data_IF_266079128098
#
_entry.id   IF_266079128098
#
_cell.length_a   1.000
_cell.length_b   1.000
_cell.length_c   1.000
_cell.angle_alpha   90.00
_cell.angle_beta   90.00
_cell.angle_gamma   90.00
#
_symmetry.space_group_name_H-M   'P 1'
#
loop_
_entity.id
_entity.type
_entity.pdbx_description
1 polymer ?
#
# COMPACT_ATOMS: atom_id res chain seq x y z
N UNK A 1 -17.19 -7.92 -31.87
CA UNK A 1 -16.26 -8.19 -31.22
C UNK A 1 -16.43 -7.06 -30.26
N UNK A 2 -16.87 -7.04 -28.92
CA UNK A 2 -17.03 -5.81 -27.91
C UNK A 2 -15.49 -6.29 -27.35
N UNK A 3 -14.72 -5.34 -27.38
CA UNK A 3 -13.47 -5.35 -26.20
C UNK A 3 -14.22 -4.50 -24.63
N UNK A 4 -14.34 -5.80 -24.28
CA UNK A 4 -14.34 -5.32 -23.13
C UNK A 4 -13.08 -4.92 -22.13
N UNK A 5 -12.96 -3.82 -21.63
CA UNK A 5 -12.03 -3.22 -21.07
C UNK A 5 -12.59 -3.43 -19.42
N UNK A 6 -11.07 -4.80 -19.11
CA UNK A 6 -11.22 -4.70 -17.54
C UNK A 6 -10.67 -3.92 -16.96
N UNK A 7 -11.75 -3.38 -15.57
CA UNK A 7 -11.29 -2.29 -15.26
C UNK A 7 -10.44 -2.49 -13.96
N UNK A 8 -9.00 -1.83 -13.95
CA UNK A 8 -8.14 -2.49 -12.92
C UNK A 8 -8.61 -1.71 -11.53
N UNK A 9 -8.23 -2.64 -10.52
CA UNK A 9 -8.57 -2.28 -9.30
C UNK A 9 -7.24 -1.97 -8.37
N UNK A 10 -8.19 -0.77 -7.81
CA UNK A 10 -7.16 -0.22 -7.06
C UNK A 10 -7.57 0.30 -5.91
N UNK A 11 -6.52 -0.01 -5.17
CA UNK A 11 -6.38 0.47 -3.71
C UNK A 11 -5.75 1.83 -3.51
N UNK A 12 -6.73 2.81 -2.81
CA UNK A 12 -5.97 4.50 -2.65
C UNK A 12 -5.64 4.52 -1.48
N UNK A 13 -4.51 4.81 -1.58
CA UNK A 13 -3.64 5.22 0.02
C UNK A 13 -3.16 6.83 0.27
N UNK A 14 -3.16 7.42 0.98
CA UNK A 14 -2.19 8.52 1.03
C UNK A 14 -0.74 8.47 1.98
N UNK A 15 -0.04 9.12 1.53
CA UNK A 15 1.42 9.01 2.23
C UNK A 15 1.50 10.27 2.78
N UNK A 16 2.77 10.91 3.84
CA UNK A 16 3.22 11.50 4.22
C UNK A 16 4.31 11.65 3.21
N UNK A 17 4.93 13.24 2.92
CA UNK A 17 5.71 12.80 1.63
C UNK A 17 6.89 12.32 1.68
N UNK A 18 7.95 11.84 3.22
CA UNK A 18 8.70 10.89 3.28
C UNK A 18 8.28 9.92 2.68
N UNK A 19 7.63 9.17 2.84
CA UNK A 19 7.36 8.03 2.44
C UNK A 19 7.09 7.69 1.01
N UNK A 20 6.78 8.88 0.39
CA UNK A 20 5.95 9.16 -0.56
C UNK A 20 6.78 8.73 -1.73
N UNK A 21 8.34 10.03 -1.48
CA UNK A 21 9.49 9.84 -2.16
C UNK A 21 9.99 8.58 -2.19
N UNK A 22 10.41 7.97 -1.31
CA UNK A 22 11.24 6.43 -0.97
C UNK A 22 10.67 5.77 -1.74
N UNK A 23 9.16 5.70 -1.40
CA UNK A 23 8.24 4.49 -2.68
C UNK A 23 8.65 4.69 -4.03
N UNK A 24 8.52 6.39 -4.31
CA UNK A 24 8.31 6.58 -6.03
C UNK A 24 9.54 6.29 -6.44
N UNK A 25 10.88 6.46 -5.73
CA UNK A 25 12.22 6.08 -5.92
C UNK A 25 12.41 4.84 -5.76
N UNK A 26 11.71 3.67 -5.64
CA UNK A 26 11.63 2.49 -5.15
C UNK A 26 12.04 1.70 -4.25
N UNK A 27 12.60 2.72 -3.44
CA UNK A 27 13.60 2.26 -2.10
C UNK A 27 12.87 1.87 -0.91
N UNK A 28 11.80 2.09 -1.06
CA UNK A 28 10.79 1.49 0.14
C UNK A 28 9.52 0.87 -0.50
N UNK A 29 10.00 -1.01 -0.63
CA UNK A 29 8.43 -1.50 -1.09
C UNK A 29 7.82 -2.33 -0.63
N UNK A 30 7.18 -1.77 1.24
CA UNK A 30 6.50 -2.32 2.06
C UNK A 30 5.54 -1.05 2.54
N UNK A 31 4.52 -1.02 2.61
CA UNK A 31 3.64 0.11 3.31
C UNK A 31 3.39 -0.64 4.30
N UNK A 32 3.51 0.19 5.49
CA UNK A 32 2.76 -0.42 6.96
C UNK A 32 1.85 0.45 7.50
N UNK A 33 0.82 -0.22 8.32
CA UNK A 33 -0.74 0.56 8.46
C UNK A 33 -0.71 -0.01 9.75
N UNK A 34 -1.30 0.86 10.88
CA UNK A 34 -1.65 0.65 11.71
C UNK A 34 -3.12 -0.33 11.64
N UNK A 35 -3.31 -1.53 12.26
CA UNK A 35 -4.77 -1.77 12.33
C UNK A 35 -6.09 -0.78 12.89
N UNK A 36 -6.80 -0.83 11.68
CA UNK A 36 -8.06 0.38 11.98
C UNK A 36 -9.11 -0.56 11.27
N UNK A 37 -10.58 -0.51 11.77
CA UNK A 37 -11.32 -0.45 10.76
C UNK A 37 -11.51 -0.18 8.99
N UNK A 38 -11.08 1.14 8.97
CA UNK A 38 -11.16 1.68 7.70
C UNK A 38 -10.05 0.50 6.93
N UNK A 39 -9.04 0.45 7.26
CA UNK A 39 -7.74 -0.37 6.79
C UNK A 39 -7.94 -1.77 6.31
N UNK A 40 -8.54 -2.55 7.52
CA UNK A 40 -9.48 -3.73 6.79
C UNK A 40 -10.49 -4.04 6.26
N UNK A 41 -11.10 -2.47 5.74
CA UNK A 41 -12.74 -2.61 5.31
C UNK A 41 -11.68 -2.29 3.73
N UNK A 42 -10.56 -1.81 3.26
CA UNK A 42 -9.88 -1.81 2.12
C UNK A 42 -9.47 -3.10 1.55
N UNK A 43 -8.87 -3.88 2.55
CA UNK A 43 -7.71 -5.31 2.10
C UNK A 43 -8.97 -6.36 2.48
N UNK A 44 -10.42 -6.44 3.20
CA UNK A 44 -11.33 -7.68 2.87
C UNK A 44 -12.48 -7.27 2.97
N UNK A 45 -13.20 -8.18 1.87
CA UNK A 45 -14.56 -8.11 1.79
C UNK A 45 -15.16 -8.51 2.58
N UNK A 46 -16.98 -8.43 2.46
CA UNK A 46 -17.41 -8.14 3.92
C UNK A 46 -17.94 -10.02 3.85
N UNK A 47 -17.21 -10.99 3.71
CA UNK A 47 -17.28 -12.40 3.49
C UNK A 47 -15.98 -12.31 4.57
N UNK A 48 -14.99 -11.40 4.98
CA UNK A 48 -13.73 -11.70 5.38
C UNK A 48 -12.60 -12.12 3.99
N UNK A 49 -12.59 -12.00 3.28
CA UNK A 49 -11.47 -12.67 2.14
C UNK A 49 -11.01 -11.77 1.85
N UNK A 50 -9.79 -11.63 1.21
CA UNK A 50 -8.98 -10.68 0.91
C UNK A 50 -9.47 -9.86 -0.41
N UNK A 51 -9.59 -8.95 -0.69
CA UNK A 51 -9.62 -8.55 -2.08
C UNK A 51 -8.54 -8.33 -2.81
N UNK A 52 -8.50 -8.64 -4.09
CA UNK A 52 -7.78 -8.67 -5.34
C UNK A 52 -7.44 -6.98 -5.76
N UNK A 53 -6.48 -6.56 -5.40
CA UNK A 53 -6.34 -5.59 -6.01
C UNK A 53 -5.31 -5.86 -7.25
N UNK A 54 -5.15 -5.01 -8.47
CA UNK A 54 -3.80 -4.68 -9.31
C UNK A 54 -2.91 -3.75 -9.49
N UNK A 55 -3.48 -2.59 -8.64
CA UNK A 55 -2.22 -1.80 -8.72
C UNK A 55 -3.00 -0.71 -7.16
N UNK A 56 -2.08 -0.32 -6.55
CA UNK A 56 -1.93 0.78 -5.38
C UNK A 56 -1.84 2.20 -6.09
N UNK A 57 -2.63 3.39 -5.88
CA UNK A 57 -2.29 4.36 -6.24
C UNK A 57 -1.79 5.60 -4.80
N UNK A 58 -0.85 5.53 -4.80
CA UNK A 58 -0.31 6.42 -3.22
C UNK A 58 -0.18 8.15 -3.53
N UNK A 59 -0.97 9.06 -2.79
CA UNK A 59 -0.91 10.20 -2.78
C UNK A 59 -0.40 10.98 -2.19
N UNK A 60 0.53 12.23 -2.35
CA UNK A 60 1.32 12.98 -1.09
C UNK A 60 0.32 14.20 -0.22
N UNK A 61 -0.49 13.21 0.38
CA UNK A 61 -1.40 14.22 1.08
C UNK A 61 -2.84 14.45 0.26
N UNK A 62 -3.55 15.15 1.07
CA UNK A 62 -4.96 14.89 0.69
C UNK A 62 -5.82 15.73 -0.14
N UNK A 63 -4.71 17.13 -0.56
CA UNK A 63 -5.50 18.06 -1.54
C UNK A 63 -5.88 17.41 -2.49
N UNK A 64 -6.53 18.08 -3.70
CA UNK A 64 -6.86 17.50 -4.56
C UNK A 64 -6.37 17.53 -5.88
N UNK A 65 -5.18 18.07 -5.73
CA UNK A 65 -4.18 18.34 -6.84
C UNK A 65 -2.96 17.83 -6.27
N UNK A 66 -3.07 16.67 -4.85
CA UNK A 66 -1.86 16.36 -4.60
C UNK A 66 -1.59 14.95 -5.28
N UNK A 67 0.01 15.33 -5.68
CA UNK A 67 1.06 14.13 -6.48
C UNK A 67 0.99 12.70 -6.23
N UNK A 68 0.74 12.39 -7.04
CA UNK A 68 0.36 10.57 -7.33
C UNK A 68 1.36 9.50 -8.01
N UNK A 69 1.06 8.61 -7.76
CA UNK A 69 2.02 7.34 -8.54
C UNK A 69 1.21 6.00 -8.24
N UNK A 70 1.83 5.10 -9.07
CA UNK A 70 1.06 3.70 -9.36
C UNK A 70 2.27 2.69 -9.14
N UNK A 71 1.63 1.78 -8.12
CA UNK A 71 2.86 0.98 -8.46
C UNK A 71 1.72 -0.64 -8.11
N UNK A 72 2.44 -1.78 -8.83
CA UNK A 72 2.41 -2.65 -8.22
C UNK A 72 1.67 -3.41 -7.00
N UNK A 73 0.26 -3.97 -6.65
CA UNK A 73 0.25 -4.33 -5.34
C UNK A 73 0.54 -6.07 -5.45
N UNK A 74 1.21 -6.46 -4.51
CA UNK A 74 1.40 -8.02 -4.29
C UNK A 74 0.88 -8.79 -3.30
N UNK A 75 0.15 -8.29 -2.40
CA UNK A 75 -0.24 -8.73 -1.32
C UNK A 75 -0.16 -8.35 -0.35
N UNK A 76 -1.16 -8.73 0.56
CA UNK A 76 -0.44 -7.99 1.98
C UNK A 76 -0.20 -9.31 3.18
N UNK A 77 0.17 -9.08 4.81
CA UNK A 77 0.42 -10.03 5.89
C UNK A 77 0.28 -8.92 7.12
N UNK A 78 0.25 -10.17 7.77
CA UNK A 78 0.57 -9.30 9.42
C UNK A 78 1.66 -9.65 10.23
N UNK A 79 2.54 -8.74 10.70
CA UNK A 79 3.66 -8.57 11.28
C UNK A 79 3.36 -9.80 12.91
N UNK A 80 4.04 -11.05 12.33
CA UNK A 80 3.99 -11.68 13.82
C UNK A 80 4.89 -11.22 14.79
N UNK A 81 5.48 -10.60 14.47
CA UNK A 81 6.90 -10.37 15.55
C UNK A 81 7.58 -9.35 15.56
N UNK A 82 7.82 -7.70 16.13
CA UNK A 82 8.11 -6.91 16.51
C UNK A 82 9.51 -6.72 15.26
N UNK A 83 9.60 -6.10 14.20
CA UNK A 83 10.58 -6.14 13.29
C UNK A 83 10.92 -4.64 13.13
N UNK A 84 12.74 -4.75 12.72
CA UNK A 84 13.08 -3.73 12.39
C UNK A 84 13.47 -4.05 10.56
N UNK A 85 13.00 -2.63 9.86
CA UNK A 85 13.44 -2.09 8.30
C UNK A 85 14.02 -1.52 8.20
N UNK A 86 14.99 -1.45 7.60
CA UNK A 86 15.63 -0.09 6.59
C UNK A 86 15.46 -0.06 5.47
N UNK A 87 15.11 1.36 5.36
CA UNK A 87 14.89 2.15 3.71
C UNK A 87 15.39 3.94 3.53
N UNK A 88 16.86 3.00 2.43
CA UNK A 88 17.67 4.18 2.67
C UNK A 88 18.26 4.53 3.87
N UNK A 89 17.75 5.92 4.36
CA UNK A 89 18.61 6.13 5.98
C UNK A 89 17.39 5.89 6.70
N UNK A 90 16.40 5.92 6.64
CA UNK A 90 14.95 5.51 7.36
C UNK A 90 14.73 3.61 8.15
N UNK A 91 14.90 4.22 9.11
CA UNK A 91 14.47 2.78 10.18
C UNK A 91 13.26 2.97 10.90
N UNK A 92 12.34 1.96 10.46
CA UNK A 92 11.11 1.78 10.59
C UNK A 92 10.87 0.50 11.81
N UNK A 93 10.63 0.35 13.01
CA UNK A 93 10.52 -0.53 13.67
C UNK A 93 8.52 -1.16 14.04
N UNK A 94 8.56 -2.03 13.44
CA UNK A 94 6.84 -2.58 13.65
C UNK A 94 6.49 -3.34 14.65
N UNK A 95 5.27 -3.42 15.29
CA UNK A 95 4.91 -3.99 16.26
C UNK A 95 3.95 -5.23 15.74
N UNK A 96 3.91 -5.88 16.49
CA UNK A 96 2.83 -7.40 16.44
C UNK A 96 1.60 -6.73 16.08
N UNK A 97 0.80 -7.05 15.47
CA UNK A 97 -0.46 -6.52 14.40
C UNK A 97 -0.47 -6.21 13.17
N UNK A 98 1.11 -5.39 12.90
CA UNK A 98 1.23 -4.14 12.18
C UNK A 98 1.05 -4.71 10.38
N UNK A 99 0.45 -4.23 9.65
CA UNK A 99 -0.14 -4.85 8.62
C UNK A 99 0.81 -3.96 7.62
N UNK A 100 1.34 -5.22 6.49
CA UNK A 100 2.02 -5.28 5.58
C UNK A 100 1.60 -5.29 4.28
N UNK A 101 1.95 -4.60 3.56
CA UNK A 101 1.43 -4.57 2.17
C UNK A 101 2.66 -4.13 1.26
N UNK A 102 2.53 -5.42 0.14
CA UNK A 102 3.99 -5.34 -0.31
C UNK A 102 4.17 -4.96 -1.62
N UNK A 103 4.58 -4.31 -2.23
CA UNK A 103 4.86 -3.30 -3.09
C UNK A 103 5.93 -4.09 -4.33
N UNK A 104 5.50 -3.83 -5.63
CA UNK A 104 5.97 -4.24 -6.85
C UNK A 104 6.65 -3.10 -7.45
N UNK A 105 6.70 -3.18 -8.47
CA UNK A 105 7.10 -2.02 -9.87
C UNK A 105 6.53 -0.98 -9.71
N UNK A 106 7.19 0.03 -9.56
CA UNK A 106 6.84 1.62 -9.99
C UNK A 106 5.84 1.61 -11.20
N UNK A 107 4.82 2.49 -11.26
CA UNK A 107 4.39 2.40 -13.14
C UNK A 107 4.38 3.46 -13.42
#
# INVERSE_FOLDING_TARGET
MTNQEVEKKILKLTLKKKWFDLMKDGFKKIEFRTPSEWIYSRLLDENGNGRNYDEIEFKNGYAKNAPSFYCEFLGWDIEEHPTEYIFGNEKIITEVGTIKIFLGKVL
#
